data_IF_122487379507
#
_entry.id   IF_122487379507
#
_cell.length_a   1.000
_cell.length_b   1.000
_cell.length_c   1.000
_cell.angle_alpha   90.00
_cell.angle_beta   90.00
_cell.angle_gamma   90.00
#
_symmetry.space_group_name_H-M   'P 1'
#
loop_
_entity.id
_entity.type
_entity.pdbx_description
1 polymer ?
#
# COMPACT_ATOMS: atom_id res chain seq x y z
N UNK A 1 -17.19 28.38 -18.20
CA UNK A 1 -18.34 27.75 -17.12
C UNK A 1 -17.79 26.51 -17.51
N UNK A 2 -17.60 25.88 -16.53
CA UNK A 2 -17.53 25.94 -15.22
C UNK A 2 -17.62 24.53 -14.82
N UNK A 3 -16.29 23.92 -13.48
CA UNK A 3 -16.39 22.86 -12.87
C UNK A 3 -15.14 22.53 -12.36
N UNK A 4 -14.27 24.07 -11.68
CA UNK A 4 -14.56 23.86 -10.09
C UNK A 4 -14.31 22.72 -9.41
N UNK A 5 -12.78 23.05 -8.97
CA UNK A 5 -12.17 22.29 -7.98
C UNK A 5 -13.24 20.86 -7.14
N UNK A 6 -12.84 19.78 -7.61
CA UNK A 6 -12.40 18.99 -6.68
C UNK A 6 -11.17 19.02 -5.58
N UNK A 7 -11.95 20.21 -5.11
CA UNK A 7 -11.22 20.07 -3.65
C UNK A 7 -11.49 18.58 -2.95
N UNK A 8 -10.68 18.24 -3.23
CA UNK A 8 -10.15 16.73 -2.14
C UNK A 8 -10.99 16.67 -0.76
N UNK A 9 -12.15 16.37 -0.93
CA UNK A 9 -13.27 16.22 0.17
C UNK A 9 -12.07 15.52 1.59
N UNK A 10 -11.50 15.86 2.61
CA UNK A 10 -10.53 15.64 3.60
C UNK A 10 -11.99 14.82 4.43
N UNK A 11 -12.02 13.44 4.10
CA UNK A 11 -12.98 12.92 5.10
C UNK A 11 -12.39 12.64 5.99
N UNK A 12 -13.23 13.03 7.40
CA UNK A 12 -12.96 13.45 8.80
C UNK A 12 -13.24 11.68 9.15
N UNK A 13 -11.87 11.39 10.10
CA UNK A 13 -12.21 9.80 11.19
C UNK A 13 -12.24 10.37 12.07
N UNK A 14 -12.79 10.09 13.10
CA UNK A 14 -13.28 10.27 14.22
C UNK A 14 -12.81 9.43 15.06
N UNK A 15 -11.36 9.03 15.67
CA UNK A 15 -11.19 7.94 15.99
C UNK A 15 -10.21 8.08 17.56
N UNK A 16 -10.36 7.13 18.69
CA UNK A 16 -10.08 7.17 20.10
C UNK A 16 -8.82 6.39 19.89
N UNK A 17 -7.57 7.03 20.76
CA UNK A 17 -6.50 6.89 20.91
C UNK A 17 -6.44 6.37 22.16
N UNK A 18 -5.69 4.98 22.53
CA UNK A 18 -5.33 4.77 24.20
C UNK A 18 -4.56 5.56 24.60
N UNK A 19 -4.76 6.05 26.34
CA UNK A 19 -3.87 6.84 27.22
C UNK A 19 -2.76 7.16 26.97
N UNK A 20 -1.45 5.45 26.95
CA UNK A 20 -0.20 5.70 26.41
C UNK A 20 0.41 6.28 24.95
N UNK A 21 -0.85 6.19 24.35
CA UNK A 21 -0.77 6.98 22.77
C UNK A 21 -1.19 8.37 22.63
N UNK A 22 -2.12 8.39 23.33
CA UNK A 22 -2.46 10.20 23.52
C UNK A 22 -1.67 10.58 24.03
N UNK A 23 -0.64 10.29 25.14
CA UNK A 23 -0.19 10.95 25.83
C UNK A 23 1.43 11.47 24.81
N UNK A 24 2.11 10.24 24.15
CA UNK A 24 2.97 10.49 23.35
C UNK A 24 3.05 11.43 21.81
N UNK A 25 1.51 11.39 21.63
CA UNK A 25 1.27 12.06 20.57
C UNK A 25 1.21 13.76 20.95
N UNK A 26 0.97 14.21 21.83
CA UNK A 26 0.72 15.16 22.78
C UNK A 26 2.22 15.96 23.13
N UNK A 27 3.22 14.92 23.14
CA UNK A 27 4.59 15.51 23.35
C UNK A 27 5.02 15.82 22.14
N UNK A 28 5.22 15.02 21.50
CA UNK A 28 5.68 15.27 19.70
C UNK A 28 4.51 16.31 19.09
N UNK A 29 3.38 16.97 19.69
CA UNK A 29 2.44 17.59 18.64
C UNK A 29 2.55 19.14 19.44
N UNK A 30 2.41 19.83 19.02
CA UNK A 30 2.59 21.53 19.17
C UNK A 30 3.37 22.57 18.82
N UNK A 31 3.19 24.20 19.69
CA UNK A 31 3.96 25.19 18.82
C UNK A 31 5.70 24.68 19.32
N UNK A 32 6.03 24.49 18.06
CA UNK A 32 7.51 24.02 17.87
C UNK A 32 7.99 22.86 17.78
N UNK A 33 6.98 21.88 17.86
CA UNK A 33 7.20 20.28 18.25
C UNK A 33 7.68 19.71 16.64
N UNK A 34 7.59 18.51 16.43
CA UNK A 34 7.66 17.77 15.17
C UNK A 34 6.31 18.25 13.94
N UNK A 35 5.77 18.14 15.04
CA UNK A 35 4.52 18.11 14.18
C UNK A 35 3.58 19.51 14.92
N UNK A 36 2.61 20.18 14.52
CA UNK A 36 2.15 20.98 14.58
C UNK A 36 0.72 20.99 15.20
N UNK A 37 0.01 19.71 14.95
CA UNK A 37 -1.27 19.12 15.15
C UNK A 37 -1.04 17.76 15.13
N UNK A 38 -1.52 17.01 16.21
CA UNK A 38 -1.77 15.48 15.88
C UNK A 38 -2.12 15.06 14.92
N UNK A 39 -3.45 15.98 14.02
CA UNK A 39 -3.62 14.81 12.76
C UNK A 39 -2.97 15.26 11.60
N UNK A 40 -2.11 15.62 11.96
CA UNK A 40 -0.38 16.20 10.80
C UNK A 40 0.40 15.10 11.16
N UNK A 41 0.79 14.52 12.11
CA UNK A 41 1.18 13.15 12.54
C UNK A 41 0.52 11.97 11.94
N UNK A 42 -0.19 11.74 12.07
CA UNK A 42 -1.20 10.70 12.08
C UNK A 42 -0.97 10.82 10.43
N UNK A 43 -1.63 11.86 9.62
CA UNK A 43 -1.73 11.93 8.15
C UNK A 43 0.01 11.12 7.67
N UNK A 44 1.05 11.89 8.37
CA UNK A 44 2.14 11.34 8.16
C UNK A 44 2.45 10.10 8.20
N UNK A 45 2.57 9.43 9.30
CA UNK A 45 2.60 8.09 9.77
C UNK A 45 1.34 7.51 8.61
N UNK A 46 0.00 7.97 8.54
CA UNK A 46 -0.39 6.84 7.44
C UNK A 46 0.64 6.78 5.73
N UNK A 47 0.87 7.72 5.55
CA UNK A 47 1.67 7.81 4.42
C UNK A 47 2.49 7.17 4.36
N UNK A 48 3.41 6.81 5.38
CA UNK A 48 4.59 6.04 5.39
C UNK A 48 4.45 4.83 5.98
N UNK A 49 2.86 4.58 6.10
CA UNK A 49 2.97 2.90 6.10
C UNK A 49 2.56 2.81 4.81
N UNK A 50 1.68 3.66 4.00
CA UNK A 50 1.36 3.18 2.67
C UNK A 50 2.55 3.05 1.82
N UNK A 51 3.87 3.94 2.06
CA UNK A 51 4.56 3.86 1.13
C UNK A 51 5.18 2.44 1.47
N UNK A 52 5.61 1.94 2.79
CA UNK A 52 6.01 0.45 2.84
C UNK A 52 5.55 -0.40 2.44
N UNK A 53 4.46 -0.51 2.73
CA UNK A 53 3.23 -1.73 1.96
C UNK A 53 3.26 -1.82 0.25
N UNK A 54 3.31 -0.91 -0.29
CA UNK A 54 4.07 -0.57 -1.79
C UNK A 54 4.99 -0.93 -2.07
N UNK A 55 6.12 -1.18 -1.08
CA UNK A 55 7.53 -1.50 -1.34
C UNK A 55 7.46 -2.48 -1.15
N UNK A 56 6.99 -2.78 -0.28
CA UNK A 56 6.93 -4.13 0.41
C UNK A 56 6.44 -5.49 -0.69
N UNK A 57 5.16 -4.85 -1.04
CA UNK A 57 4.43 -5.49 -2.37
C UNK A 57 5.09 -5.74 -3.63
N UNK A 58 5.87 -4.81 -3.94
CA UNK A 58 6.80 -4.82 -5.07
C UNK A 58 8.24 -5.62 -5.09
N UNK A 59 8.72 -5.13 -3.85
CA UNK A 59 9.65 -6.24 -3.32
C UNK A 59 9.29 -8.23 -3.46
N UNK A 60 8.11 -8.03 -3.34
CA UNK A 60 7.76 -10.11 -2.83
C UNK A 60 7.46 -10.16 -4.67
N UNK A 61 6.59 -9.23 -5.03
CA UNK A 61 6.85 -9.31 -6.98
C UNK A 61 7.90 -9.82 -7.27
N UNK A 62 9.10 -8.61 -6.83
CA UNK A 62 10.64 -9.15 -7.61
C UNK A 62 11.03 -10.29 -7.17
N UNK A 63 10.83 -10.83 -5.55
CA UNK A 63 11.42 -12.13 -5.16
C UNK A 63 10.82 -13.26 -5.64
N UNK A 64 9.42 -13.17 -5.67
CA UNK A 64 8.84 -14.41 -6.59
C UNK A 64 9.25 -14.67 -7.92
N UNK A 65 9.28 -13.54 -8.88
CA UNK A 65 9.99 -13.47 -9.93
C UNK A 65 10.79 -13.82 -10.40
N UNK A 66 11.92 -13.40 -9.25
CA UNK A 66 13.85 -13.85 -9.75
C UNK A 66 13.70 -15.22 -9.44
N UNK A 67 12.81 -15.87 -8.43
CA UNK A 67 12.94 -17.34 -8.04
C UNK A 67 12.66 -17.93 -9.48
N UNK A 68 11.59 -17.60 -9.96
CA UNK A 68 10.64 -18.08 -11.05
C UNK A 68 11.82 -18.25 -12.28
N UNK A 69 12.58 -17.23 -12.41
CA UNK A 69 13.37 -17.21 -13.19
C UNK A 69 14.79 -17.67 -13.43
N UNK A 70 14.48 -17.99 -12.20
CA UNK A 70 15.87 -19.13 -11.85
C UNK A 70 15.59 -20.71 -11.68
N UNK A 71 14.32 -21.34 -11.07
CA UNK A 71 13.81 -21.90 -11.16
C UNK A 71 13.70 -22.66 -12.09
N UNK A 72 13.09 -22.37 -13.20
CA UNK A 72 12.41 -22.53 -14.42
C UNK A 72 12.96 -22.33 -15.87
N UNK A 73 13.12 -23.67 -16.65
CA UNK A 73 12.98 -23.73 -17.67
C UNK A 73 11.79 -23.05 -18.57
N UNK A 74 12.29 -21.65 -19.44
CA UNK A 74 10.96 -21.12 -20.00
C UNK A 74 10.78 -21.25 -21.61
N UNK A 75 10.38 -22.39 -21.93
CA UNK A 75 10.10 -22.67 -23.33
C UNK A 75 8.87 -22.03 -23.91
N UNK A 76 9.00 -21.89 -24.98
CA UNK A 76 8.11 -20.84 -26.06
C UNK A 76 6.72 -21.90 -26.17
N UNK A 77 5.68 -20.82 -25.77
CA UNK A 77 3.69 -21.72 -25.35
C UNK A 77 3.78 -21.96 -27.03
N UNK A 78 3.60 -23.15 -26.81
CA UNK A 78 2.61 -23.95 -28.21
C UNK A 78 1.41 -23.71 -28.22
N UNK A 79 0.95 -24.34 -29.30
CA UNK A 79 -0.88 -24.01 -29.19
C UNK A 79 -1.02 -25.44 -28.40
N UNK A 80 -0.48 -26.33 -28.48
CA UNK A 80 -1.26 -27.75 -27.64
C UNK A 80 -1.13 -27.19 -26.01
N UNK A 81 0.07 -26.70 -25.62
CA UNK A 81 -0.51 -26.08 -23.93
C UNK A 81 -1.68 -25.37 -23.89
N UNK A 82 -1.78 -24.72 -24.96
CA UNK A 82 -3.44 -23.95 -24.40
C UNK A 82 -4.35 -24.50 -24.81
N UNK A 83 -4.74 -25.62 -25.49
CA UNK A 83 -5.41 -26.60 -25.35
C UNK A 83 -5.18 -28.01 -24.45
N UNK A 84 -4.16 -28.14 -23.70
CA UNK A 84 -3.94 -28.86 -22.53
C UNK A 84 -4.68 -27.99 -21.18
N UNK A 85 -3.84 -26.87 -21.22
CA UNK A 85 -4.96 -25.82 -20.34
C UNK A 85 -6.31 -25.38 -19.88
N UNK A 86 -6.78 -25.44 -21.48
CA UNK A 86 -8.37 -25.54 -21.88
C UNK A 86 -9.03 -27.14 -21.32
N UNK A 87 -8.77 -28.00 -21.76
CA UNK A 87 -8.68 -29.24 -21.01
C UNK A 87 -8.80 -29.84 -19.34
N UNK A 88 -7.89 -28.83 -18.70
CA UNK A 88 -7.25 -29.14 -17.43
C UNK A 88 -8.58 -28.01 -17.02
N UNK A 89 -8.94 -27.15 -17.51
CA UNK A 89 -10.08 -26.48 -16.72
C UNK A 89 -11.94 -26.44 -17.19
N UNK A 90 -11.39 -27.95 -17.69
CA UNK A 90 -13.03 -28.16 -18.04
C UNK A 90 -13.34 -29.48 -17.13
N UNK A 91 -12.67 -30.30 -16.49
CA UNK A 91 -12.48 -31.50 -15.53
C UNK A 91 -12.61 -30.74 -14.46
#
# INVERSE_FOLDING_TARGET
MGQADESKMVKRLNTTLPDPLAAYVGEITGKGALYETPSEFIRDLVRRHMERALEQERHDIRSMLAQSLRENDYADLSANDFDDARRVASE
#
